data_IF_186535106620
#
_entry.id   IF_186535106620
#
_cell.length_a   1.000
_cell.length_b   1.000
_cell.length_c   1.000
_cell.angle_alpha   90.00
_cell.angle_beta   90.00
_cell.angle_gamma   90.00
#
_symmetry.space_group_name_H-M   'P 1'
#
loop_
_entity.id
_entity.type
_entity.pdbx_description
1 polymer ?
#
# COMPACT_ATOMS: atom_id res chain seq x y z
N UNK A 1 -1.85 -25.42 -65.40
CA UNK A 1 -2.67 -24.25 -64.10
C UNK A 1 -2.10 -25.01 -63.04
N UNK A 2 -1.51 -24.53 -62.00
CA UNK A 2 -0.64 -24.87 -60.89
C UNK A 2 -1.92 -24.42 -59.31
N UNK A 3 -1.29 -25.10 -58.82
CA UNK A 3 -1.50 -24.53 -57.06
C UNK A 3 -3.16 -24.95 -56.51
N UNK A 4 -2.65 -25.93 -55.39
CA UNK A 4 -3.11 -26.28 -54.30
C UNK A 4 -1.92 -26.43 -53.23
N UNK A 5 -1.35 -25.25 -52.59
CA UNK A 5 -1.90 -24.32 -51.29
C UNK A 5 -1.13 -25.14 -49.69
N UNK A 6 -0.84 -24.15 -49.23
CA UNK A 6 -0.14 -24.16 -47.79
C UNK A 6 0.44 -25.01 -47.20
N UNK A 7 1.33 -24.84 -46.11
CA UNK A 7 1.98 -23.49 -45.75
C UNK A 7 3.08 -23.82 -44.76
N UNK A 8 4.35 -23.40 -44.39
CA UNK A 8 5.21 -23.31 -44.31
C UNK A 8 5.78 -22.73 -43.02
N UNK A 9 5.98 -23.51 -41.75
CA UNK A 9 7.38 -22.84 -41.06
C UNK A 9 6.37 -23.27 -39.39
N UNK A 10 7.86 -23.32 -38.34
CA UNK A 10 8.21 -22.50 -37.35
C UNK A 10 7.63 -23.90 -36.64
N UNK A 11 8.50 -24.13 -35.30
CA UNK A 11 9.89 -24.08 -35.06
C UNK A 11 9.43 -24.98 -33.47
N UNK A 12 11.28 -25.22 -33.41
CA UNK A 12 11.84 -25.68 -32.10
C UNK A 12 11.20 -25.73 -30.81
N UNK A 13 10.58 -26.91 -30.60
CA UNK A 13 9.73 -27.47 -29.34
C UNK A 13 11.05 -28.18 -28.38
N UNK A 14 11.14 -27.31 -27.28
CA UNK A 14 11.99 -28.02 -26.32
C UNK A 14 11.12 -29.18 -25.41
N UNK A 15 12.18 -29.79 -24.80
CA UNK A 15 12.03 -31.62 -24.13
C UNK A 15 10.63 -31.20 -23.15
N UNK A 16 9.70 -31.97 -22.60
CA UNK A 16 8.74 -31.71 -21.89
C UNK A 16 9.25 -32.31 -21.03
N UNK A 17 9.52 -31.38 -20.50
CA UNK A 17 9.55 -30.88 -18.16
C UNK A 17 8.71 -32.37 -17.61
N UNK A 18 9.10 -32.88 -16.61
CA UNK A 18 8.08 -34.19 -15.85
C UNK A 18 7.50 -33.20 -15.29
N UNK A 19 6.05 -33.21 -15.56
CA UNK A 19 5.12 -32.75 -14.86
C UNK A 19 4.95 -33.78 -13.69
N UNK A 20 5.43 -33.28 -12.85
CA UNK A 20 5.21 -33.65 -11.12
C UNK A 20 3.40 -33.90 -11.34
N UNK A 21 3.26 -35.55 -10.76
CA UNK A 21 2.03 -35.54 -10.54
C UNK A 21 1.60 -35.05 -8.92
N UNK A 22 1.40 -33.75 -8.57
CA UNK A 22 0.90 -33.31 -8.08
C UNK A 22 -0.57 -33.04 -7.95
N UNK A 23 -1.52 -33.33 -7.25
CA UNK A 23 -3.19 -33.39 -7.02
C UNK A 23 -3.07 -31.66 -7.45
N UNK A 24 -3.86 -31.59 -8.40
CA UNK A 24 -4.92 -30.27 -8.80
C UNK A 24 -6.00 -30.01 -7.14
N UNK A 25 -5.64 -28.73 -6.39
CA UNK A 25 -6.69 -28.64 -5.54
C UNK A 25 -8.10 -28.77 -6.70
N UNK A 26 -8.69 -29.43 -6.00
CA UNK A 26 -10.41 -29.51 -6.49
C UNK A 26 -11.17 -28.00 -6.33
N UNK A 27 -12.65 -27.94 -7.43
CA UNK A 27 -13.29 -26.65 -7.39
C UNK A 27 -13.68 -26.33 -5.61
N UNK A 28 -12.92 -25.38 -5.56
CA UNK A 28 -13.55 -24.98 -3.88
C UNK A 28 -15.24 -24.60 -4.35
N UNK A 29 -15.62 -25.41 -3.20
CA UNK A 29 -16.98 -25.16 -2.27
C UNK A 29 -17.31 -23.54 -2.14
N UNK A 30 -18.02 -22.83 -2.86
CA UNK A 30 -18.62 -21.54 -2.45
C UNK A 30 -17.69 -20.43 -1.55
N UNK A 31 -17.16 -19.10 -2.27
CA UNK A 31 -15.88 -18.46 -1.69
C UNK A 31 -16.86 -17.92 -0.29
N UNK A 32 -15.85 -18.70 0.85
CA UNK A 32 -16.50 -17.69 2.30
C UNK A 32 -16.22 -16.45 1.72
N UNK A 33 -16.52 -15.08 2.25
CA UNK A 33 -16.22 -13.70 1.69
C UNK A 33 -14.68 -13.61 2.85
N UNK A 34 -14.06 -13.39 2.02
CA UNK A 34 -12.56 -13.08 2.71
C UNK A 34 -12.81 -11.63 3.87
N UNK A 35 -12.33 -11.84 4.97
CA UNK A 35 -12.11 -10.68 5.57
C UNK A 35 -11.88 -9.27 4.60
N UNK A 36 -12.70 -8.47 5.08
CA UNK A 36 -12.29 -7.05 4.25
C UNK A 36 -11.79 -5.68 5.33
N UNK A 37 -10.58 -5.31 5.52
CA UNK A 37 -10.39 -4.16 6.40
C UNK A 37 -11.29 -2.34 5.59
N UNK A 38 -12.30 -2.17 6.80
CA UNK A 38 -12.45 -0.50 6.77
C UNK A 38 -11.23 -0.09 6.72
N UNK A 39 -11.08 0.13 5.23
CA UNK A 39 -10.32 1.41 5.46
C UNK A 39 -10.92 2.85 5.38
N UNK A 40 -12.32 3.20 5.42
CA UNK A 40 -12.99 4.38 5.35
C UNK A 40 -12.74 5.08 6.60
N UNK A 41 -13.37 4.19 7.55
CA UNK A 41 -13.11 4.32 9.24
C UNK A 41 -11.63 5.18 9.47
N UNK A 42 -10.67 4.24 8.65
CA UNK A 42 -9.62 4.85 8.71
C UNK A 42 -8.77 5.86 8.40
N UNK A 43 -9.23 6.06 7.13
CA UNK A 43 -8.90 7.69 6.33
C UNK A 43 -9.97 8.31 7.40
N UNK A 44 -10.67 8.56 7.37
CA UNK A 44 -11.60 8.97 8.29
C UNK A 44 -10.84 9.71 9.44
N UNK A 45 -10.07 8.79 10.15
CA UNK A 45 -9.48 8.69 11.58
C UNK A 45 -7.74 9.89 11.19
N UNK A 46 -7.63 8.65 9.56
CA UNK A 46 -6.24 9.82 9.36
C UNK A 46 -6.19 11.25 9.25
N UNK A 47 -7.20 11.35 8.43
CA UNK A 47 -7.34 13.21 8.33
C UNK A 47 -7.24 13.95 9.62
N UNK A 48 -8.45 13.37 10.60
CA UNK A 48 -8.54 14.20 11.87
C UNK A 48 -6.98 14.26 12.53
N UNK A 49 -6.48 12.83 12.43
CA UNK A 49 -5.22 13.14 13.22
C UNK A 49 -4.12 13.65 12.83
N UNK A 50 -4.26 13.51 11.30
CA UNK A 50 -3.08 14.36 10.91
C UNK A 50 -3.24 15.99 10.69
N UNK A 51 -4.59 16.36 10.70
CA UNK A 51 -5.04 17.95 11.06
C UNK A 51 -5.25 18.72 12.58
N UNK A 52 -5.35 17.58 13.77
CA UNK A 52 -5.43 17.63 14.85
C UNK A 52 -3.58 17.83 15.07
N UNK A 53 -2.29 17.01 14.55
CA UNK A 53 -1.00 17.04 14.80
C UNK A 53 -0.38 18.11 14.40
N UNK A 54 -0.99 18.24 13.03
CA UNK A 54 0.03 19.40 12.35
C UNK A 54 -1.05 20.47 11.69
N UNK A 55 -2.09 20.93 12.07
CA UNK A 55 -3.11 22.08 11.61
C UNK A 55 -2.23 23.34 12.51
N UNK A 56 -1.46 23.30 13.54
CA UNK A 56 -0.94 24.23 14.14
C UNK A 56 0.65 24.05 14.27
N UNK A 57 1.14 23.02 13.65
CA UNK A 57 2.80 23.10 13.91
C UNK A 57 3.65 24.02 12.59
N UNK A 58 4.36 24.55 12.70
CA UNK A 58 5.32 25.10 12.14
C UNK A 58 6.91 24.11 11.47
N UNK A 59 7.06 24.40 10.52
CA UNK A 59 8.28 23.73 9.62
C UNK A 59 9.62 24.15 10.77
N UNK A 60 10.21 22.55 11.48
CA UNK A 60 11.05 22.78 12.00
C UNK A 60 12.47 23.66 11.15
N UNK A 61 13.35 24.65 11.94
CA UNK A 61 14.81 24.53 11.54
C UNK A 61 15.65 23.70 10.95
N UNK A 62 16.62 23.75 10.36
CA UNK A 62 17.72 22.75 9.97
C UNK A 62 18.34 22.14 11.86
N UNK A 63 18.25 22.80 12.57
CA UNK A 63 18.60 22.23 13.74
C UNK A 63 17.82 21.04 14.51
N UNK A 64 16.38 21.58 14.13
CA UNK A 64 15.45 20.63 14.59
C UNK A 64 14.59 19.77 14.16
N UNK A 65 15.42 19.70 13.01
CA UNK A 65 14.71 18.45 11.57
C UNK A 65 14.58 17.16 12.36
N UNK A 66 14.70 16.68 13.88
CA UNK A 66 14.65 15.32 14.54
C UNK A 66 13.05 15.51 15.05
N UNK A 67 12.47 16.99 14.74
CA UNK A 67 10.58 17.05 15.12
C UNK A 67 10.00 16.67 14.36
N UNK A 68 10.64 16.20 13.13
CA UNK A 68 9.64 16.10 11.79
C UNK A 68 9.91 14.08 11.96
N UNK A 69 10.68 13.85 12.33
CA UNK A 69 11.13 12.82 12.44
C UNK A 69 10.30 11.94 13.52
N UNK A 70 10.38 12.73 14.81
CA UNK A 70 9.49 12.61 15.93
C UNK A 70 7.64 12.55 15.01
N UNK A 71 7.35 13.48 14.84
CA UNK A 71 5.88 13.43 13.94
C UNK A 71 6.03 12.13 13.32
N UNK A 72 6.73 11.85 12.21
CA UNK A 72 6.62 10.79 11.71
C UNK A 72 6.14 9.57 11.95
N UNK A 73 7.08 9.35 13.42
CA UNK A 73 7.04 8.20 14.36
C UNK A 73 5.64 7.97 15.05
N UNK A 74 5.56 9.31 16.06
CA UNK A 74 4.23 9.20 16.48
C UNK A 74 2.87 9.52 15.44
N UNK A 75 2.78 9.98 14.67
CA UNK A 75 1.57 9.42 13.38
C UNK A 75 1.18 7.84 12.49
N UNK A 76 2.95 7.38 12.50
CA UNK A 76 3.13 6.29 12.22
C UNK A 76 2.36 5.34 13.04
N UNK A 77 3.07 5.19 14.26
CA UNK A 77 2.24 4.45 15.86
C UNK A 77 1.05 4.83 15.91
N UNK A 78 0.17 5.60 15.60
CA UNK A 78 -0.91 6.11 16.45
C UNK A 78 -2.17 5.13 15.25
N UNK A 79 -1.12 5.48 13.76
CA UNK A 79 -2.21 4.65 12.76
C UNK A 79 -2.41 3.14 12.82
N UNK A 80 -0.92 2.70 13.23
CA UNK A 80 -0.89 1.52 13.48
C UNK A 80 -1.88 0.96 14.81
N UNK A 81 -1.79 1.67 15.54
CA UNK A 81 -2.60 1.55 16.68
C UNK A 81 -4.11 1.42 16.41
N UNK A 82 -4.70 2.55 15.87
CA UNK A 82 -5.53 1.95 15.15
C UNK A 82 -6.50 1.50 14.39
N UNK A 83 -5.56 0.58 13.63
CA UNK A 83 -5.64 -0.27 12.58
C UNK A 83 -6.52 -1.94 13.35
N UNK A 84 -4.65 -1.77 14.51
CA UNK A 84 -5.28 -2.83 15.32
C UNK A 84 -6.32 -3.23 16.09
N UNK A 85 -7.03 -2.09 16.30
CA UNK A 85 -8.13 -1.36 17.27
C UNK A 85 -9.29 -2.07 16.43
N UNK A 86 -9.58 -1.90 15.00
CA UNK A 86 -10.43 -1.86 14.01
C UNK A 86 -10.21 -3.35 13.59
N UNK A 87 -9.19 -3.82 13.29
CA UNK A 87 -8.78 -5.37 12.77
C UNK A 87 -7.68 -5.81 13.90
N UNK A 88 -7.63 -6.48 14.56
CA UNK A 88 -6.92 -6.69 15.83
C UNK A 88 -5.57 -8.01 14.90
N UNK A 89 -6.82 -9.11 14.61
CA UNK A 89 -6.51 -10.56 13.38
C UNK A 89 -6.33 -10.60 12.17
N UNK A 90 -5.89 -11.48 11.37
CA UNK A 90 -6.09 -11.37 9.72
C UNK A 90 -5.65 -10.61 9.25
N UNK A 91 -4.75 -9.64 9.37
CA UNK A 91 -4.54 -8.70 8.50
C UNK A 91 -3.24 -8.62 9.04
N UNK A 92 -2.26 -8.36 8.16
CA UNK A 92 -0.68 -8.12 8.04
C UNK A 92 -0.66 -6.24 7.39
N UNK A 93 0.00 -5.61 8.46
CA UNK A 93 0.17 -4.04 7.98
C UNK A 93 1.42 -3.40 7.81
N UNK A 94 1.69 -2.10 7.29
CA UNK A 94 2.57 -1.40 6.17
C UNK A 94 2.17 0.09 6.61
N UNK A 95 2.87 0.61 7.71
CA UNK A 95 2.20 2.25 7.67
C UNK A 95 3.57 3.07 6.87
N UNK A 96 3.30 3.61 6.15
CA UNK A 96 4.18 4.59 5.52
C UNK A 96 3.98 5.98 5.63
N UNK A 97 4.80 7.00 6.12
CA UNK A 97 4.45 8.03 6.87
C UNK A 97 5.69 9.12 6.05
N UNK A 98 5.38 10.05 5.47
CA UNK A 98 6.55 11.13 4.77
C UNK A 98 5.99 12.95 5.13
N UNK A 99 6.98 13.48 5.74
CA UNK A 99 6.65 14.56 5.60
C UNK A 99 7.83 15.40 5.37
N UNK A 100 7.68 16.48 4.15
CA UNK A 100 8.09 17.23 3.27
C UNK A 100 8.25 18.67 3.28
N UNK A 101 8.86 19.62 3.35
CA UNK A 101 8.98 21.53 3.38
C UNK A 101 8.07 21.29 1.57
N UNK A 102 7.60 22.25 1.78
CA UNK A 102 6.61 22.66 0.75
C UNK A 102 7.59 24.05 0.28
N UNK A 103 8.38 24.36 -0.26
CA UNK A 103 9.20 25.29 -0.56
C UNK A 103 8.53 25.84 -1.81
N UNK A 104 7.14 25.86 -2.47
CA UNK A 104 6.54 25.04 -3.59
C UNK A 104 7.47 24.49 -4.88
N UNK A 105 7.43 23.39 -4.40
CA UNK A 105 7.98 22.27 -5.02
C UNK A 105 6.99 21.57 -5.22
N UNK A 106 6.71 21.19 -6.47
CA UNK A 106 5.57 19.92 -6.91
C UNK A 106 6.25 18.52 -6.13
N UNK A 107 5.38 18.04 -5.41
CA UNK A 107 5.55 16.53 -5.27
C UNK A 107 4.51 15.56 -5.72
N UNK A 108 5.03 14.25 -6.18
CA UNK A 108 4.11 13.07 -6.33
C UNK A 108 4.41 11.96 -5.59
N UNK A 109 3.96 11.16 -5.00
CA UNK A 109 3.73 10.20 -4.46
C UNK A 109 3.18 9.09 -4.62
N UNK A 110 2.74 8.08 -5.19
CA UNK A 110 2.34 7.05 -6.22
C UNK A 110 3.04 5.45 -5.25
N UNK A 111 1.63 4.60 -5.33
CA UNK A 111 2.56 3.53 -5.29
C UNK A 111 1.59 2.37 -5.57
N UNK A 112 2.52 1.30 -5.96
CA UNK A 112 2.33 0.12 -7.08
C UNK A 112 2.49 -1.10 -6.15
N UNK A 113 1.41 -2.13 -5.98
CA UNK A 113 1.56 -3.35 -5.22
C UNK A 113 0.88 -4.54 -6.15
N UNK A 114 1.70 -5.62 -5.58
CA UNK A 114 0.91 -6.85 -6.31
C UNK A 114 0.77 -7.37 -5.24
N UNK A 115 -0.77 -7.30 -5.23
CA UNK A 115 -1.82 -8.35 -3.69
C UNK A 115 -2.84 -8.86 -4.28
N UNK A 116 -3.66 -9.36 -3.52
CA UNK A 116 -4.67 -9.90 -4.16
C UNK A 116 -6.35 -8.88 -3.52
N UNK A 117 -7.28 -9.57 -4.62
CA UNK A 117 -8.44 -8.72 -4.54
C UNK A 117 -9.08 -8.54 -2.77
N UNK A 118 -8.70 -8.84 -1.59
CA UNK A 118 -8.86 -8.81 -0.31
C UNK A 118 -7.74 -8.00 0.60
N UNK A 119 -6.87 -7.50 -0.78
CA UNK A 119 -5.87 -6.21 0.17
C UNK A 119 -6.23 -5.12 -0.17
N UNK A 120 -5.98 -3.55 0.73
CA UNK A 120 -6.39 -3.23 0.60
C UNK A 120 -5.33 -1.57 1.34
N UNK A 121 -5.15 -0.58 -0.15
CA UNK A 121 -4.64 0.77 0.24
C UNK A 121 -5.52 1.84 0.80
N UNK A 122 -5.44 2.39 2.36
CA UNK A 122 -5.42 4.31 2.69
C UNK A 122 -4.58 4.95 3.01
N UNK A 123 -4.69 5.75 1.74
CA UNK A 123 -3.61 7.02 1.35
C UNK A 123 -4.78 7.85 1.83
N UNK A 124 -3.95 8.92 2.73
CA UNK A 124 -3.99 10.11 3.35
C UNK A 124 -3.16 11.23 3.10
N UNK A 125 -3.58 12.53 2.28
CA UNK A 125 -2.46 13.56 2.27
C UNK A 125 -2.77 14.79 3.38
N UNK A 126 -2.09 15.57 3.33
CA UNK A 126 -2.26 16.94 4.32
C UNK A 126 -1.26 18.01 3.92
N UNK A 127 -1.80 19.19 3.89
CA UNK A 127 -0.78 19.99 2.98
C UNK A 127 -1.51 21.22 4.19
N UNK A 128 -0.26 21.88 4.91
CA UNK A 128 -0.16 22.96 5.81
C UNK A 128 0.56 24.10 5.43
N UNK A 129 -0.49 25.56 4.61
CA UNK A 129 -0.31 26.22 3.61
C UNK A 129 0.10 27.78 4.31
N UNK A 130 -0.19 27.69 5.79
CA UNK A 130 0.04 28.89 7.00
C UNK A 130 1.74 29.57 6.62
N UNK A 131 1.65 30.63 5.81
CA UNK A 131 3.12 31.29 6.44
C UNK A 131 3.46 31.56 7.96
N UNK A 132 4.42 30.74 8.28
CA UNK A 132 5.53 30.86 7.50
C UNK A 132 6.10 29.20 7.12
N UNK A 133 5.49 28.46 7.79
CA UNK A 133 5.71 26.73 7.41
C UNK A 133 4.71 26.66 6.10
N UNK A 134 4.85 26.23 5.05
CA UNK A 134 4.38 25.54 4.43
C UNK A 134 5.01 23.73 4.21
N UNK A 135 4.60 22.95 4.57
CA UNK A 135 4.88 21.67 4.21
C UNK A 135 3.65 20.41 4.31
N UNK A 136 3.91 19.22 3.58
CA UNK A 136 3.08 18.59 3.22
C UNK A 136 3.42 16.95 3.74
N UNK A 137 2.21 16.55 4.50
CA UNK A 137 2.54 14.99 4.54
C UNK A 137 1.52 14.49 3.60
N UNK A 138 2.39 13.00 3.26
CA UNK A 138 1.72 11.77 3.00
C UNK A 138 1.68 10.75 3.78
N UNK A 139 0.44 10.22 4.01
CA UNK A 139 0.32 8.81 4.71
C UNK A 139 -0.22 8.01 4.09
N UNK A 140 0.43 6.91 3.60
CA UNK A 140 0.14 5.62 3.33
C UNK A 140 -0.02 4.59 3.62
N UNK A 141 -1.17 3.75 3.58
CA UNK A 141 -1.08 2.24 4.55
C UNK A 141 -1.39 1.09 3.30
N UNK A 142 -0.73 0.05 3.90
CA UNK A 142 -1.06 -1.39 3.29
C UNK A 142 -1.57 -2.24 4.38
N UNK A 143 -2.37 -2.97 3.82
CA UNK A 143 -3.48 -3.90 4.47
C UNK A 143 -3.10 -5.36 3.78
N UNK A 144 -3.16 -6.33 4.46
CA UNK A 144 -3.19 -7.57 3.72
C UNK A 144 -3.65 -9.25 4.61
N UNK A 145 -4.10 -9.55 4.48
CA UNK A 145 -4.80 -10.66 4.89
C UNK A 145 -3.10 -11.75 5.19
N UNK A 146 -3.52 -12.25 6.10
CA UNK A 146 -2.45 -12.97 7.05
C UNK A 146 -2.21 -14.40 6.77
N UNK A 147 -3.12 -14.94 5.96
CA UNK A 147 -3.23 -16.21 5.17
C UNK A 147 -2.54 -16.03 3.83
N UNK A 148 -2.08 -15.06 2.86
CA UNK A 148 -0.77 -15.31 1.90
C UNK A 148 0.40 -16.10 1.87
N UNK A 149 0.66 -16.61 1.39
CA UNK A 149 1.92 -17.15 1.44
C UNK A 149 3.21 -16.52 1.27
N UNK A 150 3.58 -16.31 1.91
CA UNK A 150 5.30 -15.71 1.90
C UNK A 150 5.65 -14.20 1.04
N UNK A 151 5.61 -13.39 1.13
CA UNK A 151 6.78 -12.41 0.64
C UNK A 151 8.00 -12.68 0.41
N UNK A 152 8.47 -13.31 -0.92
CA UNK A 152 9.94 -13.69 -0.70
C UNK A 152 10.32 -12.31 -1.62
N UNK A 153 11.56 -11.73 -0.64
CA UNK A 153 12.26 -10.98 -1.43
C UNK A 153 13.43 -11.76 -1.82
#
# INVERSE_FOLDING_TARGET
MATTTTTMASGLRSPPTPRSSAPSPRPSLAPSPRPTFDADLLRAYMKELLATTLKTATWPEPKERDKVKAWMKEIGERVKKRMLEIQPREFKYIVLTQINENAGQGGRADLVCHWEDSDVVAQEMFANVRPPARYALATALLVYPSGTRGMRK
#
